data_IF_986923823456
#
_entry.id   IF_986923823456
#
_cell.length_a   1.000
_cell.length_b   1.000
_cell.length_c   1.000
_cell.angle_alpha   90.00
_cell.angle_beta   90.00
_cell.angle_gamma   90.00
#
_symmetry.space_group_name_H-M   'P 1'
#
loop_
_entity.id
_entity.type
_entity.pdbx_description
1 polymer ?
#
# COMPACT_ATOMS: atom_id res chain seq x y z
N UNK A 1 -66.07 -37.33 -33.78
CA UNK A 1 -66.95 -38.37 -33.25
C UNK A 1 -66.70 -38.04 -31.42
N UNK A 2 -67.21 -38.48 -30.49
CA UNK A 2 -66.92 -38.23 -29.06
C UNK A 2 -66.58 -39.72 -28.55
N UNK A 3 -64.91 -39.67 -27.81
CA UNK A 3 -63.92 -40.73 -27.62
C UNK A 3 -65.17 -41.38 -26.64
N UNK A 4 -65.15 -42.99 -26.71
CA UNK A 4 -66.15 -43.35 -25.73
C UNK A 4 -65.23 -44.52 -25.01
N UNK A 5 -64.89 -44.15 -23.92
CA UNK A 5 -63.80 -45.14 -22.86
C UNK A 5 -64.67 -46.61 -22.22
N UNK A 6 -65.61 -46.99 -22.65
CA UNK A 6 -66.15 -47.87 -22.21
C UNK A 6 -66.17 -48.72 -23.64
N UNK A 7 -66.08 -48.32 -24.67
CA UNK A 7 -65.73 -49.16 -26.13
C UNK A 7 -64.62 -49.14 -26.06
N UNK A 8 -63.60 -48.28 -25.56
CA UNK A 8 -62.16 -48.70 -25.98
C UNK A 8 -61.63 -49.69 -25.46
N UNK A 9 -61.89 -49.71 -23.81
CA UNK A 9 -61.36 -50.95 -22.94
C UNK A 9 -62.34 -52.13 -23.13
N UNK A 10 -62.84 -52.30 -24.40
CA UNK A 10 -63.42 -53.61 -25.07
C UNK A 10 -63.10 -54.00 -25.91
N UNK A 11 -61.78 -53.32 -26.87
CA UNK A 11 -60.96 -54.03 -27.87
C UNK A 11 -60.01 -52.55 -27.54
N UNK A 12 -59.05 -52.94 -26.65
CA UNK A 12 -57.91 -51.91 -26.52
C UNK A 12 -56.95 -52.01 -28.11
N UNK A 13 -56.55 -50.57 -28.57
CA UNK A 13 -55.88 -50.71 -30.23
C UNK A 13 -54.71 -50.00 -28.99
N UNK A 14 -53.38 -50.09 -29.41
CA UNK A 14 -51.89 -49.73 -29.09
C UNK A 14 -52.13 -48.46 -29.29
N UNK A 15 -52.45 -48.59 -31.03
CA UNK A 15 -52.00 -46.73 -32.39
C UNK A 15 -52.87 -45.91 -31.65
N UNK A 16 -54.16 -46.48 -31.35
CA UNK A 16 -55.52 -45.81 -30.93
C UNK A 16 -55.03 -45.27 -29.59
N UNK A 17 -54.37 -45.77 -28.68
CA UNK A 17 -53.95 -45.26 -27.21
C UNK A 17 -53.12 -44.39 -27.36
N UNK A 18 -51.82 -44.46 -27.85
CA UNK A 18 -50.83 -43.36 -28.12
C UNK A 18 -51.22 -41.92 -28.62
N UNK A 19 -52.00 -41.86 -29.73
CA UNK A 19 -52.62 -40.68 -30.13
C UNK A 19 -53.99 -40.20 -29.33
N UNK A 20 -54.60 -40.46 -27.98
CA UNK A 20 -55.81 -39.88 -27.55
C UNK A 20 -54.96 -38.33 -26.82
N UNK A 21 -55.92 -37.67 -26.93
CA UNK A 21 -56.31 -36.86 -26.27
C UNK A 21 -55.68 -36.16 -24.67
N UNK A 22 -55.48 -35.40 -24.32
CA UNK A 22 -55.14 -35.12 -22.61
C UNK A 22 -56.66 -35.18 -22.06
N UNK A 23 -57.90 -34.97 -22.66
CA UNK A 23 -58.95 -34.57 -22.33
C UNK A 23 -59.81 -36.34 -21.46
N UNK A 24 -59.68 -36.86 -23.55
CA UNK A 24 -59.64 -38.47 -23.28
C UNK A 24 -58.80 -39.50 -22.96
N UNK A 25 -57.70 -39.60 -22.12
CA UNK A 25 -57.04 -40.04 -21.10
C UNK A 25 -57.43 -39.59 -20.00
N UNK A 26 -57.98 -38.09 -19.48
CA UNK A 26 -58.47 -38.20 -17.99
C UNK A 26 -60.04 -38.93 -18.14
N UNK A 27 -60.44 -38.58 -18.77
CA UNK A 27 -61.99 -39.71 -19.12
C UNK A 27 -61.89 -41.22 -19.02
N UNK A 28 -60.74 -41.86 -19.73
CA UNK A 28 -60.46 -42.85 -19.35
C UNK A 28 -59.95 -43.69 -17.83
N UNK A 29 -59.03 -42.53 -17.20
CA UNK A 29 -58.29 -42.29 -16.38
C UNK A 29 -59.56 -42.42 -15.28
N UNK A 30 -60.45 -41.65 -15.30
CA UNK A 30 -61.68 -41.65 -14.38
C UNK A 30 -62.41 -43.04 -14.47
N UNK A 31 -62.67 -43.65 -15.60
CA UNK A 31 -63.72 -44.58 -15.95
C UNK A 31 -62.66 -45.75 -15.58
N UNK A 32 -61.18 -46.08 -15.25
CA UNK A 32 -60.55 -46.66 -14.53
C UNK A 32 -60.27 -46.52 -12.98
N UNK A 33 -61.11 -45.59 -12.25
CA UNK A 33 -61.18 -45.21 -11.20
C UNK A 33 -59.69 -44.70 -10.51
N UNK A 34 -58.64 -44.27 -11.38
CA UNK A 34 -57.74 -44.15 -11.07
C UNK A 34 -57.44 -42.89 -10.30
N UNK A 35 -56.54 -42.11 -9.23
CA UNK A 35 -56.22 -41.23 -8.51
C UNK A 35 -55.41 -40.46 -9.32
N UNK A 36 -56.07 -39.22 -9.62
CA UNK A 36 -54.95 -38.16 -10.67
C UNK A 36 -54.80 -36.75 -10.46
N UNK A 37 -54.45 -35.89 -10.86
CA UNK A 37 -55.07 -34.60 -10.87
C UNK A 37 -55.14 -34.04 -12.19
N UNK A 38 -56.20 -33.52 -12.40
CA UNK A 38 -56.62 -32.76 -14.13
C UNK A 38 -55.46 -32.07 -14.21
N UNK A 39 -54.89 -31.21 -13.12
CA UNK A 39 -53.57 -30.36 -13.61
C UNK A 39 -52.51 -30.84 -13.93
N UNK A 40 -52.43 -32.40 -13.84
CA UNK A 40 -50.89 -33.19 -14.31
C UNK A 40 -50.99 -32.94 -15.83
N UNK A 41 -49.19 -32.95 -16.33
CA UNK A 41 -49.15 -33.13 -17.22
C UNK A 41 -49.52 -34.56 -18.63
N UNK A 42 -49.67 -34.06 -19.51
CA UNK A 42 -50.59 -35.10 -20.37
C UNK A 42 -49.25 -36.34 -20.46
N UNK A 43 -48.70 -36.54 -20.64
CA UNK A 43 -47.36 -37.54 -20.15
C UNK A 43 -47.74 -38.46 -18.90
N UNK A 44 -47.55 -37.37 -17.87
CA UNK A 44 -47.81 -38.66 -16.68
C UNK A 44 -49.14 -38.96 -16.47
N UNK A 45 -50.34 -38.08 -16.82
CA UNK A 45 -51.72 -39.20 -16.70
C UNK A 45 -51.44 -40.26 -17.80
N UNK A 46 -51.00 -40.33 -18.70
CA UNK A 46 -50.53 -41.18 -20.11
C UNK A 46 -49.84 -42.24 -19.13
N UNK A 47 -48.87 -42.14 -18.42
CA UNK A 47 -48.16 -42.69 -18.13
C UNK A 47 -48.67 -44.12 -16.84
N UNK A 48 -49.89 -43.15 -15.93
CA UNK A 48 -50.57 -44.01 -14.98
C UNK A 48 -51.68 -44.47 -15.42
N UNK A 49 -52.07 -44.31 -17.22
CA UNK A 49 -52.73 -45.08 -17.45
C UNK A 49 -52.85 -46.03 -18.07
N UNK A 50 -51.23 -46.07 -18.46
CA UNK A 50 -50.34 -47.61 -19.23
C UNK A 50 -50.08 -47.87 -17.71
N UNK A 51 -49.50 -48.17 -16.47
CA UNK A 51 -49.80 -48.51 -15.51
C UNK A 51 -51.01 -49.74 -15.29
N UNK A 52 -51.68 -48.90 -15.17
CA UNK A 52 -53.29 -49.78 -14.56
C UNK A 52 -53.81 -50.38 -16.04
N UNK A 53 -53.64 -49.89 -16.74
CA UNK A 53 -54.36 -50.99 -18.45
C UNK A 53 -53.45 -52.30 -18.40
N UNK A 54 -51.91 -52.36 -18.10
CA UNK A 54 -50.73 -53.50 -18.13
C UNK A 54 -51.37 -54.18 -16.88
N UNK A 55 -51.36 -53.29 -15.28
CA UNK A 55 -51.82 -54.43 -14.52
C UNK A 55 -53.09 -54.86 -14.46
N UNK A 56 -54.14 -54.49 -15.02
CA UNK A 56 -55.22 -55.57 -15.59
C UNK A 56 -55.13 -55.85 -16.47
N UNK A 57 -54.45 -56.17 -17.15
CA UNK A 57 -53.86 -57.41 -18.66
C UNK A 57 -54.87 -57.15 -19.75
N UNK A 58 -55.20 -55.82 -19.58
CA UNK A 58 -56.07 -54.80 -20.80
C UNK A 58 -55.65 -54.53 -22.07
N UNK A 59 -53.90 -54.56 -22.02
CA UNK A 59 -52.84 -53.85 -22.55
C UNK A 59 -51.57 -55.01 -22.50
N UNK A 60 -51.09 -55.77 -23.28
CA UNK A 60 -50.11 -56.14 -23.43
C UNK A 60 -48.46 -55.36 -22.53
N UNK A 61 -47.39 -56.38 -22.49
CA UNK A 61 -46.20 -55.20 -21.44
C UNK A 61 -45.69 -54.36 -22.68
N UNK A 62 -45.92 -54.81 -23.91
CA UNK A 62 -45.79 -53.64 -25.41
C UNK A 62 -46.04 -52.14 -25.08
N UNK A 63 -46.96 -52.05 -23.89
CA UNK A 63 -47.37 -50.59 -23.74
C UNK A 63 -46.47 -50.03 -23.03
N UNK A 64 -45.78 -50.88 -21.97
CA UNK A 64 -44.97 -50.27 -20.96
C UNK A 64 -43.84 -49.21 -21.86
N UNK A 65 -43.25 -49.53 -22.86
CA UNK A 65 -42.35 -49.22 -23.90
C UNK A 65 -42.81 -47.78 -24.06
N UNK A 66 -43.96 -47.23 -24.25
CA UNK A 66 -44.38 -46.22 -24.33
C UNK A 66 -44.19 -45.28 -23.51
N UNK A 67 -44.01 -45.65 -21.87
CA UNK A 67 -43.41 -44.82 -20.93
C UNK A 67 -42.34 -43.83 -21.34
N UNK A 68 -42.24 -42.72 -21.31
CA UNK A 68 -41.15 -41.82 -21.06
C UNK A 68 -41.13 -41.66 -19.94
N UNK A 69 -39.50 -42.07 -19.48
CA UNK A 69 -39.51 -40.69 -18.25
C UNK A 69 -38.94 -39.65 -18.23
N UNK A 70 -39.82 -39.04 -17.37
CA UNK A 70 -39.87 -37.47 -17.66
C UNK A 70 -38.13 -36.84 -16.56
N UNK A 71 -37.39 -37.09 -17.04
CA UNK A 71 -36.27 -36.54 -16.75
C UNK A 71 -36.22 -34.95 -16.73
N UNK A 72 -37.36 -34.37 -15.73
CA UNK A 72 -37.05 -32.94 -15.64
C UNK A 72 -36.37 -32.24 -16.55
N UNK A 73 -36.54 -31.46 -17.61
CA UNK A 73 -35.46 -30.63 -17.90
C UNK A 73 -34.92 -30.09 -17.49
N UNK A 74 -35.15 -29.48 -16.73
CA UNK A 74 -34.56 -28.62 -15.74
C UNK A 74 -33.48 -29.06 -14.33
N UNK A 75 -33.60 -30.67 -14.21
CA UNK A 75 -32.75 -31.70 -13.29
C UNK A 75 -31.36 -31.54 -14.47
N UNK A 76 -31.77 -32.23 -15.84
CA UNK A 76 -30.94 -32.11 -17.15
C UNK A 76 -29.71 -31.48 -16.84
N UNK A 77 -30.48 -30.02 -17.42
CA UNK A 77 -29.90 -28.58 -17.10
C UNK A 77 -29.05 -28.13 -16.00
N UNK A 78 -29.57 -28.42 -14.94
CA UNK A 78 -28.99 -28.50 -13.44
C UNK A 78 -27.26 -29.25 -13.49
N UNK A 79 -27.35 -30.64 -14.12
CA UNK A 79 -26.23 -31.19 -14.45
C UNK A 79 -25.23 -31.20 -15.32
N UNK A 80 -25.91 -30.53 -16.12
CA UNK A 80 -24.53 -29.88 -17.43
C UNK A 80 -23.99 -28.22 -17.14
N UNK A 81 -25.15 -27.55 -16.52
CA UNK A 81 -24.43 -26.28 -15.64
C UNK A 81 -23.12 -26.90 -14.47
N UNK A 82 -23.58 -27.62 -13.37
CA UNK A 82 -22.60 -28.54 -12.49
C UNK A 82 -21.16 -28.99 -13.34
N UNK A 83 -21.55 -29.29 -14.38
CA UNK A 83 -20.34 -30.10 -14.96
C UNK A 83 -19.98 -29.14 -15.29
N UNK A 84 -20.20 -28.19 -16.35
CA UNK A 84 -19.29 -27.06 -16.69
C UNK A 84 -18.91 -26.28 -15.75
N UNK A 85 -18.95 -25.49 -14.84
CA UNK A 85 -18.45 -25.59 -13.17
C UNK A 85 -16.83 -25.71 -13.29
N UNK A 86 -17.40 -27.67 -12.77
CA UNK A 86 -16.40 -28.31 -12.61
C UNK A 86 -14.89 -28.31 -13.54
N UNK A 87 -16.06 -28.19 -15.00
CA UNK A 87 -14.71 -27.83 -15.67
C UNK A 87 -13.94 -26.80 -15.82
N UNK A 88 -14.10 -25.56 -15.41
CA UNK A 88 -14.33 -24.43 -15.12
C UNK A 88 -12.76 -24.21 -14.08
N UNK A 89 -13.44 -25.26 -12.91
CA UNK A 89 -12.68 -24.80 -11.66
C UNK A 89 -11.42 -25.74 -11.68
N UNK A 90 -11.11 -26.60 -12.66
CA UNK A 90 -10.07 -27.56 -13.07
C UNK A 90 -9.46 -26.68 -13.43
N UNK A 91 -9.81 -25.92 -15.19
CA UNK A 91 -8.84 -25.60 -15.96
C UNK A 91 -8.10 -23.87 -15.35
N UNK A 92 -9.03 -23.41 -14.38
CA UNK A 92 -8.75 -22.49 -13.45
C UNK A 92 -7.11 -23.08 -12.27
N UNK A 93 -7.35 -24.03 -12.08
CA UNK A 93 -6.49 -24.90 -11.12
C UNK A 93 -5.62 -24.73 -11.80
N UNK A 94 -5.64 -25.45 -12.77
CA UNK A 94 -4.48 -25.94 -13.77
C UNK A 94 -3.59 -24.80 -14.40
N UNK A 95 -4.57 -23.33 -14.39
CA UNK A 95 -3.68 -22.14 -14.63
C UNK A 95 -2.96 -21.78 -13.39
N UNK A 96 -3.63 -21.78 -12.53
CA UNK A 96 -2.49 -21.01 -10.92
C UNK A 96 -1.67 -21.96 -10.81
N UNK A 97 -1.78 -23.48 -11.00
CA UNK A 97 -0.19 -24.25 -10.62
C UNK A 97 0.62 -23.90 -11.75
N UNK A 98 0.13 -23.80 -13.32
CA UNK A 98 1.26 -23.38 -14.27
C UNK A 98 2.28 -22.00 -13.85
N UNK A 99 1.41 -20.90 -13.74
CA UNK A 99 1.52 -19.68 -12.98
C UNK A 99 2.68 -19.78 -11.97
N UNK A 100 2.16 -20.82 -10.83
CA UNK A 100 3.24 -20.96 -9.53
C UNK A 100 4.57 -21.62 -10.56
N UNK A 101 4.79 -22.55 -10.73
CA UNK A 101 5.59 -22.83 -11.64
C UNK A 101 6.66 -21.90 -12.57
N UNK A 102 6.01 -21.25 -13.42
CA UNK A 102 6.92 -20.38 -13.84
C UNK A 102 7.41 -19.15 -13.62
N UNK A 103 6.88 -18.74 -12.54
CA UNK A 103 7.30 -17.84 -11.12
C UNK A 103 8.35 -18.66 -10.50
N UNK A 104 8.26 -19.89 -9.97
CA UNK A 104 8.90 -20.34 -9.37
C UNK A 104 10.60 -20.63 -9.90
N UNK A 105 10.19 -20.69 -11.56
CA UNK A 105 11.37 -20.70 -12.58
C UNK A 105 12.00 -19.46 -12.50
N UNK A 106 10.97 -18.67 -12.50
CA UNK A 106 11.60 -17.24 -12.94
C UNK A 106 12.50 -16.76 -11.77
N UNK A 107 11.91 -17.31 -10.54
CA UNK A 107 12.60 -17.08 -9.21
C UNK A 107 14.13 -17.71 -9.13
N UNK A 108 14.14 -19.10 -9.80
CA UNK A 108 14.97 -19.85 -9.79
C UNK A 108 16.33 -19.41 -10.71
N UNK A 109 16.07 -18.68 -12.05
CA UNK A 109 16.82 -18.33 -12.78
C UNK A 109 17.13 -17.12 -12.44
N UNK A 110 16.37 -16.23 -11.90
CA UNK A 110 17.18 -15.05 -10.98
C UNK A 110 17.95 -15.00 -10.19
N UNK A 111 18.05 -15.88 -9.32
CA UNK A 111 18.74 -16.45 -8.52
C UNK A 111 20.17 -16.66 -8.85
N UNK A 112 20.01 -17.77 -9.63
CA UNK A 112 21.21 -18.08 -10.47
C UNK A 112 22.00 -17.36 -11.29
N UNK A 113 21.12 -16.18 -12.03
CA UNK A 113 21.83 -15.06 -12.35
C UNK A 113 22.40 -14.29 -11.46
N UNK A 114 21.99 -13.51 -10.27
CA UNK A 114 22.51 -13.17 -9.01
C UNK A 114 24.23 -13.61 -8.72
N UNK A 115 23.60 -14.94 -8.20
CA UNK A 115 24.92 -15.80 -7.81
C UNK A 115 26.19 -15.41 -8.69
N UNK A 116 25.83 -15.80 -10.15
CA UNK A 116 26.74 -15.79 -11.25
C UNK A 116 27.38 -14.30 -11.14
N UNK A 117 26.66 -13.22 -11.11
CA UNK A 117 26.98 -11.51 -10.79
C UNK A 117 27.70 -11.61 -9.41
N UNK A 118 27.79 -12.15 -8.49
CA UNK A 118 28.53 -12.12 -6.70
C UNK A 118 29.71 -12.72 -7.41
N UNK A 119 29.66 -13.70 -8.08
CA UNK A 119 30.98 -14.76 -8.09
C UNK A 119 31.87 -14.09 -9.23
N UNK A 120 31.35 -13.40 -10.04
CA UNK A 120 32.05 -12.46 -11.59
C UNK A 120 32.81 -11.26 -10.38
N UNK A 121 31.84 -10.45 -9.30
CA UNK A 121 32.21 -9.49 -8.64
C UNK A 121 33.57 -9.87 -7.62
N UNK A 122 33.52 -10.95 -7.05
CA UNK A 122 34.30 -11.27 -6.02
C UNK A 122 35.48 -11.80 -6.72
N UNK A 123 35.45 -12.73 -8.23
CA UNK A 123 36.58 -12.85 -8.62
C UNK A 123 37.23 -10.98 -9.19
N UNK A 124 36.59 -10.37 -10.16
CA UNK A 124 36.83 -8.89 -9.90
C UNK A 124 37.93 -8.28 -8.79
N UNK A 125 36.88 -8.50 -8.08
CA UNK A 125 37.60 -7.59 -6.94
C UNK A 125 38.98 -8.31 -6.01
N UNK A 126 38.91 -9.63 -6.66
CA UNK A 126 40.14 -10.25 -6.18
C UNK A 126 41.49 -10.02 -7.30
N UNK A 127 41.17 -9.98 -8.49
CA UNK A 127 41.84 -9.96 -9.35
C UNK A 127 42.68 -8.19 -9.17
N UNK A 128 41.53 -6.95 -8.62
CA UNK A 128 41.97 -5.99 -8.15
C UNK A 128 42.66 -5.57 -7.07
N UNK A 129 42.70 -6.59 -6.01
CA UNK A 129 43.79 -6.88 -5.22
C UNK A 129 44.99 -7.06 -5.24
N UNK A 130 45.09 -8.10 -6.41
CA UNK A 130 46.13 -8.95 -6.74
C UNK A 130 47.12 -7.91 -7.49
N UNK A 131 46.72 -7.49 -8.50
CA UNK A 131 47.15 -6.25 -9.45
C UNK A 131 47.39 -4.91 -8.08
N UNK A 132 46.72 -4.52 -7.08
CA UNK A 132 47.38 -3.93 -6.49
C UNK A 132 48.45 -3.81 -5.74
N UNK A 133 48.79 -5.47 -5.17
CA UNK A 133 49.56 -6.26 -4.76
C UNK A 133 51.17 -6.25 -5.23
N UNK A 134 50.62 -6.57 -7.01
CA UNK A 134 51.93 -6.92 -7.52
C UNK A 134 52.62 -5.06 -7.78
N UNK A 135 51.40 -3.87 -7.74
CA UNK A 135 51.97 -2.69 -8.18
C UNK A 135 52.92 -2.12 -6.62
N UNK A 136 52.54 -2.53 -5.88
CA UNK A 136 53.32 -2.13 -4.18
C UNK A 136 54.29 -3.25 -4.46
N UNK A 137 54.34 -4.05 -4.77
CA UNK A 137 55.68 -4.72 -4.65
C UNK A 137 56.58 -3.93 -5.90
N UNK A 138 55.89 -4.24 -6.92
CA UNK A 138 56.74 -3.27 -8.21
C UNK A 138 57.79 -2.00 -7.60
N UNK A 139 56.43 -1.55 -6.65
CA UNK A 139 57.36 0.38 -6.10
C UNK A 139 57.81 0.13 -5.03
N UNK A 140 58.16 -1.17 -4.42
CA UNK A 140 58.98 -2.09 -3.35
C UNK A 140 60.33 -1.92 -4.07
N UNK A 141 60.20 -2.61 -4.91
CA UNK A 141 61.71 -3.42 -5.97
C UNK A 141 62.37 -1.75 -6.79
N UNK A 142 61.34 -0.43 -6.86
CA UNK A 142 61.73 0.51 -7.64
C UNK A 142 62.46 1.40 -6.63
N UNK A 143 62.29 0.88 -5.25
CA UNK A 143 63.02 1.79 -4.28
C UNK A 143 64.27 1.13 -3.88
N UNK A 144 64.73 0.30 -4.07
CA UNK A 144 66.34 0.05 -3.77
C UNK A 144 67.33 0.80 -4.69
N UNK A 145 67.02 2.00 -5.46
CA UNK A 145 67.66 3.03 -5.94
C UNK A 145 67.19 4.05 -6.13
N UNK A 146 67.53 4.88 -5.02
CA UNK A 146 67.99 6.15 -4.64
C UNK A 146 67.66 6.47 -3.23
N UNK A 147 68.69 6.58 -2.66
CA UNK A 147 68.40 7.48 -1.51
C UNK A 147 69.57 8.92 -1.44
N UNK A 148 68.67 9.66 -1.58
CA UNK A 148 68.71 11.13 -1.55
C UNK A 148 67.48 11.82 -0.97
N UNK A 149 68.05 12.08 0.07
CA UNK A 149 67.53 13.26 1.38
C UNK A 149 66.72 14.69 0.36
N UNK A 150 65.47 14.27 1.11
CA UNK A 150 64.76 15.31 1.32
C UNK A 150 63.80 14.90 2.14
N UNK A 151 63.89 15.92 3.65
CA UNK A 151 63.06 15.93 4.52
C UNK A 151 61.39 15.27 3.81
N UNK A 152 60.92 14.39 4.86
CA UNK A 152 59.60 13.86 4.79
C UNK A 152 59.04 15.53 5.49
N UNK A 153 59.23 16.37 5.31
CA UNK A 153 58.20 17.17 5.46
C UNK A 153 56.90 17.81 4.79
N UNK A 154 55.67 17.48 5.29
CA UNK A 154 55.00 17.26 4.44
C UNK A 154 54.37 19.39 4.32
N UNK A 155 54.47 19.81 3.40
CA UNK A 155 54.28 21.60 2.95
C UNK A 155 53.36 21.28 2.27
N UNK A 156 52.54 21.75 3.88
CA UNK A 156 51.03 22.06 3.75
C UNK A 156 50.76 23.57 2.67
N UNK A 157 52.00 24.60 2.57
CA UNK A 157 51.94 25.46 1.89
C UNK A 157 51.56 25.54 0.63
N UNK A 158 52.32 23.85 -0.31
CA UNK A 158 52.31 23.50 -1.40
C UNK A 158 50.57 22.95 -1.64
N UNK A 159 50.17 22.04 -0.94
CA UNK A 159 48.80 21.37 -1.25
C UNK A 159 47.67 22.25 -0.74
N UNK A 160 48.03 23.56 -0.08
CA UNK A 160 46.50 24.34 -0.26
C UNK A 160 45.74 24.65 -1.31
N UNK A 161 47.00 25.26 -2.36
CA UNK A 161 46.30 24.88 -3.80
C UNK A 161 45.48 23.96 -4.67
N UNK A 162 45.48 22.80 -4.10
CA UNK A 162 44.63 21.89 -4.30
C UNK A 162 43.45 21.03 -3.41
N UNK A 163 43.41 22.20 -2.37
CA UNK A 163 42.30 22.10 -1.67
C UNK A 163 41.22 22.75 -2.33
N UNK A 164 39.91 22.08 -2.24
CA UNK A 164 38.87 22.96 -2.90
C UNK A 164 38.02 24.04 -2.32
N UNK A 165 37.85 24.68 -3.49
CA UNK A 165 37.39 26.21 -2.84
C UNK A 165 35.86 26.68 -1.85
N UNK A 166 35.73 27.20 -0.72
CA UNK A 166 34.74 26.83 0.05
C UNK A 166 33.77 27.62 -0.70
N UNK A 167 32.41 26.63 -0.66
CA UNK A 167 31.42 27.70 -0.85
C UNK A 167 30.13 27.33 0.17
N UNK A 168 29.56 28.74 0.65
CA UNK A 168 28.41 28.53 1.63
C UNK A 168 27.13 28.30 1.53
N UNK A 169 27.15 27.57 -0.13
CA UNK A 169 25.64 27.30 -0.36
C UNK A 169 25.69 25.98 -0.13
N UNK A 170 26.99 25.12 0.32
CA UNK A 170 27.49 23.50 -0.29
C UNK A 170 28.19 22.71 0.85
N UNK A 171 27.93 23.64 1.91
CA UNK A 171 28.98 23.36 3.23
C UNK A 171 28.88 22.07 3.75
N UNK A 172 27.49 21.28 3.96
CA UNK A 172 27.51 19.46 4.00
C UNK A 172 27.64 18.89 2.54
N UNK A 173 27.83 19.04 1.59
CA UNK A 173 28.96 18.35 0.29
C UNK A 173 30.73 18.70 0.49
N UNK A 174 30.56 20.04 0.82
CA UNK A 174 32.15 20.75 1.04
C UNK A 174 32.88 19.26 1.66
N UNK A 175 32.83 19.17 3.09
CA UNK A 175 33.83 17.82 4.23
C UNK A 175 33.88 16.73 3.61
N UNK A 176 33.21 16.01 2.80
CA UNK A 176 33.10 14.96 2.39
C UNK A 176 33.86 15.03 0.71
N UNK A 177 33.92 15.74 -0.19
CA UNK A 177 35.11 16.44 -0.68
C UNK A 177 36.40 16.62 -0.56
N UNK A 178 36.64 17.22 0.72
CA UNK A 178 37.57 17.84 1.24
C UNK A 178 38.46 16.58 1.96
N UNK A 179 37.83 15.46 2.39
CA UNK A 179 38.20 13.88 2.95
C UNK A 179 38.88 13.51 1.70
N UNK A 180 37.84 13.08 0.87
CA UNK A 180 38.22 12.48 -0.38
C UNK A 180 39.44 12.58 -0.87
N UNK A 181 39.97 13.76 -1.04
CA UNK A 181 40.70 14.59 -1.77
C UNK A 181 42.18 14.64 -0.81
N UNK A 182 41.65 14.82 0.93
CA UNK A 182 42.48 14.83 1.66
C UNK A 182 43.47 13.04 1.74
N UNK A 183 42.36 12.08 1.54
CA UNK A 183 42.90 10.87 1.82
C UNK A 183 43.26 10.17 0.40
N UNK A 184 43.12 10.73 -1.02
CA UNK A 184 43.87 10.37 -2.08
C UNK A 184 45.11 10.93 -2.03
N UNK A 185 45.37 11.96 -1.83
CA UNK A 185 46.62 12.56 -1.70
C UNK A 185 47.37 12.46 -0.23
N UNK A 186 47.14 11.50 0.67
CA UNK A 186 47.60 11.04 1.74
C UNK A 186 48.09 12.02 2.67
N UNK A 187 47.00 13.16 2.65
CA UNK A 187 47.36 14.28 3.54
C UNK A 187 47.67 13.81 4.80
N UNK A 188 48.52 14.35 6.10
CA UNK A 188 48.25 13.78 7.29
C UNK A 188 47.20 15.05 8.25
N UNK A 189 46.55 13.96 9.34
CA UNK A 189 45.11 14.86 9.65
C UNK A 189 45.68 16.43 10.72
N UNK A 190 46.71 15.66 11.25
CA UNK A 190 47.38 17.31 11.98
C UNK A 190 47.44 18.92 11.12
N UNK A 191 47.45 18.97 9.68
CA UNK A 191 47.44 19.84 8.97
C UNK A 191 46.27 19.93 7.99
N UNK A 192 44.91 18.97 8.33
CA UNK A 192 43.85 19.34 7.71
C UNK A 192 42.99 20.77 8.24
N UNK A 193 43.02 20.92 9.49
CA UNK A 193 42.73 22.09 9.87
C UNK A 193 43.19 23.20 9.89
N UNK A 194 44.45 23.19 9.36
CA UNK A 194 45.32 24.41 9.00
C UNK A 194 45.05 24.83 7.53
N UNK A 195 44.98 23.65 6.93
CA UNK A 195 44.38 23.73 5.17
C UNK A 195 42.79 24.62 5.26
N UNK A 196 42.25 23.87 6.08
CA UNK A 196 40.40 24.58 6.07
C UNK A 196 40.67 25.92 6.69
N UNK A 197 41.43 26.74 7.42
CA UNK A 197 41.46 27.68 7.60
C UNK A 197 42.15 28.73 6.73
N UNK A 198 42.68 28.44 5.51
CA UNK A 198 43.08 28.71 4.62
C UNK A 198 41.94 28.92 3.91
N UNK A 199 41.19 28.06 3.28
CA UNK A 199 39.86 28.37 2.76
C UNK A 199 38.34 28.80 3.24
N UNK A 200 38.19 28.56 4.82
CA UNK A 200 37.44 29.23 4.82
C UNK A 200 36.76 30.50 4.98
N UNK A 201 35.76 31.26 4.04
CA UNK A 201 35.30 32.14 3.94
C UNK A 201 33.98 32.92 5.10
N UNK A 202 33.80 33.89 4.90
CA UNK A 202 32.39 34.29 5.84
C UNK A 202 31.81 33.41 6.82
N UNK A 203 30.63 33.19 7.17
CA UNK A 203 30.74 32.15 8.88
C UNK A 203 31.79 31.66 9.10
N UNK A 204 32.25 30.84 8.32
CA UNK A 204 33.02 29.49 8.70
C UNK A 204 34.23 30.17 9.09
N UNK A 205 34.99 31.32 8.92
CA UNK A 205 35.99 31.87 8.94
C UNK A 205 36.29 32.76 10.80
N UNK A 206 34.95 33.13 10.56
CA UNK A 206 34.18 33.90 12.24
C UNK A 206 33.91 32.18 13.00
N UNK A 207 33.48 31.26 13.23
CA UNK A 207 33.23 30.26 13.68
C UNK A 207 35.19 29.81 14.18
N UNK A 208 35.68 30.00 13.28
CA UNK A 208 36.77 28.86 13.55
C UNK A 208 37.48 29.75 14.00
N UNK A 209 37.70 31.04 13.73
CA UNK A 209 37.86 32.05 14.81
C UNK A 209 37.74 31.82 16.09
N UNK A 210 36.66 31.69 16.63
CA UNK A 210 36.10 32.10 17.88
C UNK A 210 36.38 30.81 18.69
N UNK A 211 36.90 29.59 17.98
CA UNK A 211 37.13 27.87 18.49
C UNK A 211 38.61 28.62 19.52
N UNK A 212 38.53 28.26 20.99
CA UNK A 212 39.41 27.80 21.33
C UNK A 212 40.88 27.16 20.90
N UNK A 213 41.94 27.29 20.86
CA UNK A 213 43.09 26.49 20.00
C UNK A 213 43.69 25.19 20.31
N UNK A 214 42.69 24.81 21.13
CA UNK A 214 42.86 23.28 21.67
C UNK A 214 41.66 22.62 20.50
N UNK A 215 40.87 23.32 20.31
CA UNK A 215 39.72 22.55 19.48
C UNK A 215 39.77 22.92 18.04
N UNK A 216 40.24 24.12 18.04
CA UNK A 216 40.76 24.52 16.44
C UNK A 216 41.95 23.75 16.34
N UNK A 217 42.57 22.86 16.18
CA UNK A 217 43.57 22.02 16.07
C UNK A 217 42.86 20.70 15.88
N UNK A 218 41.62 20.58 16.24
CA UNK A 218 40.83 19.11 16.02
C UNK A 218 39.87 19.07 14.66
N UNK A 219 40.41 18.18 13.80
CA UNK A 219 39.61 18.01 12.63
C UNK A 219 37.84 18.00 12.83
N UNK A 220 37.39 16.79 13.49
CA UNK A 220 36.22 16.47 14.30
C UNK A 220 35.29 17.94 14.88
N UNK A 221 35.57 18.15 15.60
CA UNK A 221 35.33 19.51 16.11
C UNK A 221 35.24 20.78 15.45
N UNK A 222 36.05 21.08 14.73
CA UNK A 222 36.19 21.76 13.69
C UNK A 222 35.09 21.94 12.75
N UNK A 223 34.97 20.54 11.97
CA UNK A 223 33.89 19.99 10.64
C UNK A 223 32.50 20.05 11.93
N UNK A 224 32.14 19.59 12.77
CA UNK A 224 30.99 19.90 13.02
C UNK A 224 30.55 21.26 14.08
N UNK A 225 31.01 22.23 14.64
CA UNK A 225 30.77 23.50 14.18
C UNK A 225 30.58 24.31 13.19
N UNK A 226 31.38 23.99 12.04
CA UNK A 226 31.38 24.84 11.04
C UNK A 226 29.56 24.04 10.10
N UNK A 227 29.75 22.80 10.76
CA UNK A 227 28.18 22.23 9.79
C UNK A 227 27.27 22.67 10.84
N UNK A 228 27.17 22.88 12.39
CA UNK A 228 26.04 23.34 13.15
C UNK A 228 26.19 25.06 12.82
N UNK A 229 27.14 25.39 12.12
CA UNK A 229 26.98 26.92 12.01
C UNK A 229 25.99 27.24 10.20
N UNK A 230 25.86 26.65 9.83
CA UNK A 230 25.58 26.61 8.16
C UNK A 230 24.47 25.75 8.06
N UNK A 231 24.24 24.85 9.22
CA UNK A 231 22.46 23.68 9.44
C UNK A 231 21.55 25.12 9.48
N UNK A 232 20.61 25.07 8.20
CA UNK A 232 19.92 25.51 8.49
C UNK A 232 18.59 25.28 9.39
N UNK A 233 17.99 26.14 10.18
CA UNK A 233 16.87 25.63 11.47
C UNK A 233 16.19 24.82 10.49
N UNK A 234 15.52 23.91 11.36
CA UNK A 234 15.10 22.48 10.29
C UNK A 234 13.71 23.22 10.04
N UNK A 235 13.39 24.59 10.38
CA UNK A 235 11.65 25.24 9.69
C UNK A 235 12.33 25.87 8.53
N UNK A 236 13.60 26.26 8.32
CA UNK A 236 13.97 26.62 7.13
C UNK A 236 14.41 25.95 5.72
N UNK A 237 14.82 24.25 6.01
CA UNK A 237 14.82 23.54 5.15
C UNK A 237 12.88 23.64 4.98
N UNK A 238 12.39 23.04 5.89
CA UNK A 238 10.76 23.03 5.42
C UNK A 238 10.71 23.91 4.33
N UNK A 239 10.74 25.20 5.21
CA UNK A 239 9.94 26.31 4.32
C UNK A 239 10.44 26.42 2.73
N UNK A 240 11.97 26.48 2.31
CA UNK A 240 12.67 25.69 1.11
C UNK A 240 11.77 24.96 0.32
N UNK A 241 11.58 23.88 1.01
CA UNK A 241 11.00 22.77 0.79
C UNK A 241 9.99 22.56 -0.01
N UNK A 242 9.34 23.80 0.47
CA UNK A 242 7.51 23.61 0.57
C UNK A 242 7.76 24.83 -0.83
N UNK A 243 7.85 25.96 -0.57
CA UNK A 243 8.24 27.09 -1.51
C UNK A 243 9.13 26.64 -2.98
N UNK A 244 9.92 25.76 -2.79
CA UNK A 244 10.70 25.77 -4.30
C UNK A 244 9.80 25.10 -5.19
N UNK A 245 10.32 26.09 -6.33
CA UNK A 245 9.33 26.30 -8.10
C UNK A 245 10.52 25.63 -8.43
N UNK A 246 10.13 25.06 -9.77
CA UNK A 246 10.55 24.33 -11.38
C UNK A 246 11.70 26.13 -11.48
N UNK A 247 12.83 26.18 -12.09
CA UNK A 247 13.02 27.17 -12.98
C UNK A 247 13.04 26.76 -14.54
N UNK A 248 12.59 27.75 -15.12
CA UNK A 248 12.85 27.34 -16.63
C UNK A 248 13.86 27.01 -17.60
N UNK A 249 15.18 27.29 -16.62
CA UNK A 249 16.10 26.13 -17.23
C UNK A 249 16.58 25.05 -16.71
N UNK A 250 15.98 24.50 -15.61
CA UNK A 250 15.95 23.53 -15.16
C UNK A 250 15.03 21.98 -15.60
N UNK A 251 15.93 20.97 -15.64
CA UNK A 251 15.21 19.59 -15.91
C UNK A 251 14.46 19.26 -15.14
N UNK A 252 13.27 18.72 -15.82
CA UNK A 252 12.36 17.73 -14.18
C UNK A 252 13.06 16.73 -13.63
N UNK A 253 13.92 16.25 -13.97
CA UNK A 253 14.87 15.21 -13.20
C UNK A 253 15.32 16.02 -12.33
N UNK A 254 16.32 17.06 -12.63
CA UNK A 254 17.06 18.00 -11.71
C UNK A 254 16.19 18.62 -10.62
N UNK A 255 15.23 19.05 -11.09
CA UNK A 255 13.93 19.82 -10.09
C UNK A 255 13.47 18.64 -8.54
N UNK A 256 13.15 17.38 -9.29
CA UNK A 256 12.48 16.36 -8.63
C UNK A 256 14.34 15.60 -7.47
N UNK A 257 15.14 15.43 -8.10
CA UNK A 257 16.48 15.51 -7.08
C UNK A 257 16.35 16.83 -6.05
N UNK A 258 16.66 17.80 -6.09
CA UNK A 258 16.64 19.26 -5.60
C UNK A 258 15.40 18.78 -4.74
N UNK A 259 14.16 18.57 -5.01
CA UNK A 259 13.35 18.51 -3.74
C UNK A 259 13.11 17.64 -3.15
N UNK A 260 14.14 16.55 -3.18
CA UNK A 260 14.36 15.28 -2.46
C UNK A 260 14.62 15.21 -1.68
N UNK A 261 16.67 16.16 -2.21
CA UNK A 261 17.59 16.38 -1.10
C UNK A 261 17.11 17.52 -0.64
N UNK A 262 16.08 18.34 -0.84
CA UNK A 262 15.85 19.40 0.46
C UNK A 262 15.07 18.86 1.22
N UNK A 263 13.86 17.64 1.38
CA UNK A 263 13.29 16.83 1.86
C UNK A 263 13.96 16.09 3.06
N UNK A 264 14.80 15.12 2.35
CA UNK A 264 15.75 14.52 3.37
C UNK A 264 16.34 15.32 4.25
N UNK A 265 17.27 16.54 3.94
CA UNK A 265 17.78 17.47 4.86
C UNK A 265 16.82 17.55 5.82
N UNK A 266 15.79 18.05 5.07
CA UNK A 266 14.85 18.71 6.59
C UNK A 266 14.71 17.49 7.34
N UNK A 267 14.44 16.11 7.04
CA UNK A 267 14.45 15.22 8.27
C UNK A 267 15.52 14.76 9.18
N UNK A 268 16.69 14.89 8.30
CA UNK A 268 17.89 14.75 9.18
C UNK A 268 18.24 15.79 10.01
N UNK A 269 18.02 16.90 9.90
CA UNK A 269 17.80 18.46 10.73
C UNK A 269 16.98 18.00 11.88
N UNK A 270 15.64 17.37 11.64
CA UNK A 270 14.84 16.78 12.99
C UNK A 270 15.86 15.48 13.28
N UNK A 271 16.63 14.93 13.40
CA UNK A 271 16.76 13.50 13.79
C UNK A 271 15.99 12.52 13.67
N UNK A 272 15.24 12.70 12.56
CA UNK A 272 13.87 11.90 12.97
C UNK A 272 14.03 10.63 11.70
N UNK A 273 15.28 10.17 11.73
CA UNK A 273 15.72 9.11 10.92
C UNK A 273 15.15 7.72 10.94
N UNK A 274 14.83 7.20 9.84
CA UNK A 274 14.40 6.07 9.60
C UNK A 274 12.86 5.26 10.17
N UNK A 275 12.24 6.77 11.11
CA UNK A 275 10.91 6.05 11.88
C UNK A 275 9.46 6.54 11.21
N UNK A 276 8.92 5.41 10.61
CA UNK A 276 7.77 6.22 10.09
C UNK A 276 6.71 6.99 10.64
N UNK A 277 6.86 6.39 12.18
CA UNK A 277 5.76 7.35 13.42
C UNK A 277 6.06 8.59 13.44
N UNK A 278 7.73 9.22 13.39
CA UNK A 278 8.07 10.17 13.68
C UNK A 278 7.79 10.68 12.41
N UNK A 279 7.97 10.66 11.39
CA UNK A 279 7.75 11.09 9.80
C UNK A 279 6.56 11.40 9.74
N UNK A 280 5.19 10.64 10.52
CA UNK A 280 3.67 10.88 10.38
C UNK A 280 3.31 12.04 11.10
N UNK A 281 4.37 11.74 12.46
CA UNK A 281 4.24 13.07 13.52
C UNK A 281 4.44 14.20 13.26
N UNK A 282 5.81 14.26 12.10
CA UNK A 282 5.80 15.49 11.76
C UNK A 282 5.53 16.23 10.78
N UNK A 283 4.54 15.28 9.47
CA UNK A 283 4.04 15.53 8.82
C UNK A 283 2.15 16.40 9.75
N UNK A 284 1.58 15.43 10.37
CA UNK A 284 0.46 15.73 10.88
C UNK A 284 0.59 17.44 11.73
N UNK A 285 1.96 17.50 12.77
CA UNK A 285 2.46 18.33 13.18
C UNK A 285 2.48 19.74 12.30
N UNK A 286 2.71 19.63 10.94
CA UNK A 286 3.23 20.70 10.23
C UNK A 286 1.58 21.04 9.56
N UNK A 287 0.56 20.42 9.26
CA UNK A 287 -0.96 20.52 9.25
C UNK A 287 -1.49 21.44 10.22
N UNK A 288 -1.04 20.48 11.62
CA UNK A 288 -1.65 21.26 12.65
C UNK A 288 -1.41 23.06 12.59
N UNK A 289 -0.28 22.92 12.54
CA UNK A 289 0.28 24.22 12.81
C UNK A 289 -0.08 25.14 11.84
N UNK A 290 -0.77 24.59 10.60
CA UNK A 290 -1.32 25.37 8.75
C UNK A 290 -2.62 26.10 9.55
N UNK A 291 -3.27 25.16 10.30
CA UNK A 291 -4.73 25.47 11.01
C UNK A 291 -4.46 26.11 12.18
N UNK A 292 -3.92 26.34 13.08
CA UNK A 292 -3.81 27.72 13.98
C UNK A 292 -3.47 29.01 13.54
N UNK A 293 -3.60 30.08 14.34
CA UNK A 293 -3.61 30.85 14.03
C UNK A 293 -2.24 31.82 14.27
N UNK A 294 -1.37 32.88 14.18
CA UNK A 294 -0.11 32.32 13.99
C UNK A 294 0.60 33.02 15.29
N UNK A 295 -0.43 33.26 16.25
CA UNK A 295 0.78 33.56 17.84
C UNK A 295 0.76 32.32 18.09
N UNK A 296 -0.11 31.16 18.42
CA UNK A 296 -0.55 30.42 18.47
C UNK A 296 0.46 29.40 17.95
N UNK A 297 1.27 29.75 16.57
CA UNK A 297 2.00 29.07 16.28
C UNK A 297 2.95 29.30 16.08
N UNK A 298 3.55 30.86 16.71
CA UNK A 298 5.11 31.15 17.33
C UNK A 298 5.23 30.17 18.55
N UNK A 299 3.79 30.21 19.41
CA UNK A 299 4.36 29.38 20.89
C UNK A 299 4.44 28.02 20.16
N UNK A 300 4.11 27.43 19.47
CA UNK A 300 4.43 25.75 19.47
C UNK A 300 5.80 25.59 18.90
N UNK A 301 5.94 26.77 18.12
CA UNK A 301 7.52 26.39 17.70
C UNK A 301 8.60 26.97 18.54
N UNK A 302 8.30 27.67 20.06
CA UNK A 302 9.14 27.95 20.72
C UNK A 302 9.05 26.66 22.02
N UNK A 303 7.80 26.14 22.01
CA UNK A 303 8.24 24.65 22.95
C UNK A 303 8.58 23.35 22.08
N UNK A 304 9.15 23.30 20.93
CA UNK A 304 9.85 22.32 20.23
C UNK A 304 8.93 21.17 20.79
N UNK A 305 7.63 20.57 20.15
CA UNK A 305 6.93 19.56 19.75
C UNK A 305 7.04 18.99 19.23
N UNK A 306 7.17 17.19 19.66
CA UNK A 306 7.32 16.14 18.84
C UNK A 306 6.29 15.53 18.70
N UNK A 307 5.35 15.80 19.51
CA UNK A 307 4.06 15.12 19.02
C UNK A 307 2.42 15.73 19.12
N UNK A 308 1.55 15.36 17.83
CA UNK A 308 0.43 16.20 17.45
C UNK A 308 -0.52 15.93 19.13
N UNK A 309 -0.58 15.16 19.36
CA UNK A 309 -1.01 15.13 20.95
C UNK A 309 -0.67 16.03 21.90
N UNK A 310 0.44 16.40 22.06
CA UNK A 310 1.09 16.85 23.06
C UNK A 310 1.29 19.03 22.24
N UNK A 311 1.08 19.11 21.29
CA UNK A 311 0.55 20.34 20.64
C UNK A 311 -0.63 20.67 20.82
N UNK A 312 -1.43 20.01 20.73
CA UNK A 312 -3.06 19.78 20.91
C UNK A 312 -3.29 20.40 22.43
N UNK A 313 -2.59 19.08 23.32
CA UNK A 313 -2.79 20.19 24.72
C UNK A 313 -2.03 21.29 25.27
N UNK A 314 -0.95 22.01 24.48
CA UNK A 314 -0.21 22.80 24.66
C UNK A 314 -1.11 24.16 23.96
N UNK A 315 -1.69 23.89 22.84
CA UNK A 315 -2.86 24.91 22.48
C UNK A 315 -3.63 25.16 23.12
N UNK A 316 -4.60 23.87 23.83
CA UNK A 316 -5.44 24.20 24.96
C UNK A 316 -5.36 25.07 25.90
N UNK A 317 -3.99 24.73 26.82
CA UNK A 317 -3.02 25.34 27.63
C UNK A 317 -3.03 26.91 27.03
N UNK A 318 -2.70 27.26 25.95
CA UNK A 318 -2.48 28.67 25.36
C UNK A 318 -3.77 29.27 25.68
N UNK A 319 -4.64 28.61 24.87
CA UNK A 319 -5.97 28.97 24.69
C UNK A 319 -6.96 29.80 26.43
N UNK A 320 -6.36 28.85 27.31
CA UNK A 320 -6.95 28.71 28.26
C UNK A 320 -6.23 30.06 29.60
N UNK A 321 -4.66 30.28 28.80
CA UNK A 321 -3.65 31.32 29.74
C UNK A 321 -4.07 32.51 29.20
N UNK A 322 -4.71 32.82 27.53
CA UNK A 322 -4.67 34.03 26.69
C UNK A 322 -5.97 33.91 26.42
N UNK A 323 -6.79 33.63 26.55
CA UNK A 323 -7.85 34.00 26.64
C UNK A 323 -8.76 35.69 27.08
N UNK A 324 -7.50 36.42 27.04
CA UNK A 324 -8.15 37.90 26.67
C UNK A 324 -7.75 38.74 25.51
N UNK A 325 -7.37 38.01 24.13
CA UNK A 325 -6.97 38.89 23.31
C UNK A 325 -7.99 38.50 21.93
N UNK A 326 -8.69 37.22 21.89
CA UNK A 326 -9.14 36.59 20.85
C UNK A 326 -10.65 36.89 21.14
N UNK A 327 -11.16 38.60 21.06
CA UNK A 327 -12.27 38.98 20.60
C UNK A 327 -12.61 39.76 19.27
N UNK A 328 -12.14 39.17 17.96
CA UNK A 328 -12.34 39.23 16.89
C UNK A 328 -12.83 38.85 15.30
N UNK A 329 -13.56 38.07 15.48
CA UNK A 329 -13.85 37.11 14.52
C UNK A 329 -15.83 37.13 15.02
N UNK A 330 -16.24 38.29 14.67
CA UNK A 330 -18.36 37.68 14.46
C UNK A 330 -18.18 36.44 13.35
N UNK A 331 -18.70 35.57 13.84
CA UNK A 331 -19.57 34.91 13.26
C UNK A 331 -20.97 35.16 13.86
N UNK A 332 -21.90 35.43 13.10
CA UNK A 332 -23.69 35.24 13.48
C UNK A 332 -23.83 34.22 14.02
N UNK A 333 -24.18 33.55 14.61
CA UNK A 333 -24.66 32.62 15.32
C UNK A 333 -26.27 33.25 15.95
N UNK A 334 -27.34 33.10 14.55
CA UNK A 334 -28.63 33.17 14.51
C UNK A 334 -29.16 32.50 15.86
N UNK A 335 -29.60 32.36 16.96
CA UNK A 335 -29.99 32.03 17.87
C UNK A 335 -31.75 31.79 17.80
N UNK A 336 -32.05 30.21 17.29
CA UNK A 336 -33.26 30.04 17.59
C UNK A 336 -33.84 29.14 19.40
N UNK A 337 -34.03 30.04 19.79
CA UNK A 337 -35.00 29.30 21.01
C UNK A 337 -35.99 27.61 20.31
N UNK A 338 -35.72 27.19 21.73
CA UNK A 338 -37.05 26.22 21.91
C UNK A 338 -36.94 25.94 24.19
N UNK A 339 -37.84 26.22 24.45
CA UNK A 339 -37.65 26.06 25.93
C UNK A 339 -37.92 24.29 26.24
N UNK A 340 -37.19 23.41 27.35
CA UNK A 340 -37.54 22.84 28.32
C UNK A 340 -39.22 22.90 28.19
N UNK A 341 -39.78 21.62 29.00
CA UNK A 341 -40.77 21.42 29.74
C UNK A 341 -40.75 19.46 29.95
N UNK A 342 -39.99 18.80 31.28
CA UNK A 342 -40.86 18.23 31.80
C UNK A 342 -41.87 18.08 32.99
N UNK A 343 -42.07 16.61 32.75
CA UNK A 343 -43.34 16.49 33.40
C UNK A 343 -43.49 15.04 33.74
N UNK A 344 -43.28 14.12 34.71
CA UNK A 344 -42.88 12.89 34.78
C UNK A 344 -44.99 12.55 35.47
N UNK A 345 -45.31 11.75 35.50
CA UNK A 345 -46.49 10.61 36.52
C UNK A 345 -46.77 9.10 36.21
N UNK A 346 -46.60 8.64 36.83
CA UNK A 346 -47.12 7.23 37.52
C UNK A 346 -48.75 6.88 36.52
N UNK A 347 -49.07 5.60 36.35
CA UNK A 347 -48.68 4.53 36.40
C UNK A 347 -49.28 3.22 36.09
N UNK A 348 -49.39 1.81 36.62
CA UNK A 348 -50.16 0.98 35.96
C UNK A 348 -49.82 -0.47 35.59
N UNK A 349 -49.60 -1.78 35.74
CA UNK A 349 -49.05 -2.79 35.14
C UNK A 349 -50.25 -3.82 35.07
N UNK A 350 -50.14 -4.78 34.64
CA UNK A 350 -49.54 -5.95 34.31
C UNK A 350 -49.27 -7.14 33.31
N UNK A 351 -48.30 -8.02 32.69
CA UNK A 351 -48.55 -9.43 32.65
C UNK A 351 -48.34 -9.62 30.94
N UNK A 352 -47.06 -10.00 31.24
CA UNK A 352 -46.76 -11.60 30.09
C UNK A 352 -45.30 -12.21 29.58
N UNK A 353 -45.04 -12.84 29.94
CA UNK A 353 -43.59 -12.91 28.99
C UNK A 353 -43.35 -13.49 27.91
N UNK A 354 -42.35 -13.41 27.18
CA UNK A 354 -41.88 -14.09 26.50
C UNK A 354 -40.36 -14.01 25.67
N UNK A 355 -39.34 -14.53 26.03
CA UNK A 355 -38.19 -14.64 25.25
C UNK A 355 -38.52 -15.04 23.87
N UNK A 356 -38.35 -14.45 23.04
CA UNK A 356 -37.25 -14.89 21.70
C UNK A 356 -35.72 -14.34 20.93
N UNK A 357 -34.65 -14.85 21.15
CA UNK A 357 -33.83 -14.36 20.41
C UNK A 357 -33.81 -15.12 19.31
N UNK A 358 -33.72 -14.33 18.24
CA UNK A 358 -33.25 -14.23 16.21
C UNK A 358 -31.56 -13.86 16.35
N UNK A 359 -30.98 -14.83 16.27
CA UNK A 359 -29.33 -14.71 16.31
C UNK A 359 -29.50 -14.53 14.17
N UNK A 360 -28.82 -14.06 13.72
CA UNK A 360 -28.35 -13.56 12.40
C UNK A 360 -26.75 -14.16 12.37
N UNK A 361 -26.70 -14.74 12.02
CA UNK A 361 -25.32 -15.59 11.26
C UNK A 361 -24.55 -15.04 10.17
N UNK A 362 -23.44 -15.10 10.62
CA UNK A 362 -22.53 -14.93 9.07
C UNK A 362 -22.49 -13.91 8.37
N UNK A 363 -21.39 -13.19 7.43
CA UNK A 363 -20.11 -14.09 7.64
C UNK A 363 -18.63 -13.27 6.60
N UNK A 364 -17.92 -13.04 7.08
CA UNK A 364 -16.78 -12.38 6.34
C UNK A 364 -16.82 -12.86 4.63
N UNK A 365 -16.18 -12.24 3.66
CA UNK A 365 -15.39 -12.52 3.44
C UNK A 365 -14.46 -11.42 2.79
N UNK A 366 -13.13 -11.90 2.65
CA UNK A 366 -11.67 -11.47 2.37
C UNK A 366 -11.79 -10.67 0.79
N UNK A 367 -10.74 -9.78 1.22
CA UNK A 367 -9.69 -9.19 -0.36
C UNK A 367 -10.68 -9.29 -1.87
N UNK A 368 -10.83 -7.96 -2.26
CA UNK A 368 -10.43 -7.84 -3.60
C UNK A 368 -10.05 -6.05 -3.98
N UNK A 369 -9.04 -5.67 -3.46
CA UNK A 369 -7.99 -4.34 -3.96
C UNK A 369 -8.54 -4.72 -5.44
N UNK A 370 -8.57 -4.19 -6.34
CA UNK A 370 -8.33 -3.21 -7.38
C UNK A 370 -9.15 -2.28 -8.21
N UNK A 371 -9.29 -1.05 -8.34
CA UNK A 371 -9.46 -0.51 -9.88
C UNK A 371 -10.40 0.38 -9.62
N UNK A 372 -9.97 2.14 -9.61
CA UNK A 372 -10.65 3.41 -10.22
C UNK A 372 -12.01 3.82 -9.40
N UNK A 373 -12.42 4.60 -8.35
CA UNK A 373 -12.71 6.40 -9.14
C UNK A 373 -11.82 6.97 -8.42
N UNK A 374 -10.92 6.99 -8.98
CA UNK A 374 -10.27 9.01 -8.91
C UNK A 374 -11.52 10.01 -9.13
N UNK A 375 -12.03 10.66 -8.69
CA UNK A 375 -12.09 12.10 -8.73
C UNK A 375 -12.72 12.52 -7.12
N UNK A 376 -11.83 12.97 -6.45
CA UNK A 376 -12.19 14.06 -4.89
C UNK A 376 -11.64 14.03 -3.88
N UNK A 377 -10.29 14.17 -3.97
CA UNK A 377 -8.90 14.55 -3.21
C UNK A 377 -7.90 15.14 -3.75
N UNK A 378 -8.20 15.68 -4.60
CA UNK A 378 -7.18 16.86 -4.89
C UNK A 378 -7.30 18.67 -5.18
N UNK A 379 -8.01 19.13 -3.53
CA UNK A 379 -8.14 20.36 -3.27
C UNK A 379 -8.22 20.27 -1.90
N UNK A 380 -7.12 19.88 -1.35
CA UNK A 380 -6.35 20.36 0.11
C UNK A 380 -5.10 20.81 0.49
N UNK A 381 -4.19 20.51 -0.80
CA UNK A 381 -2.68 20.91 -0.59
C UNK A 381 -2.35 22.17 -1.66
N UNK A 382 -2.95 23.28 -1.63
CA UNK A 382 -2.39 24.08 -2.13
C UNK A 382 -3.05 25.47 -0.72
#
# INVERSE_FOLDING_TARGET
MAFDAGKFLKTPDLESFDNLKKEELVLLAKQLKLVFKVSMRKQIIKNLVIDKLVDAEILGEEALELKVENVDAFKLKQLELEHELRLKELEMKERLEMDKQEKEKEDEFKLKQDELKLKQAELEMRERLEMEKLKIEMVKEESNTKVQSKSDYFDAAKNIRLVPKFCEKTVDKYFPQFEKIANNLKWPMPYWTTMLQSVFEGKAAEIYSALPSEKSSDYDTVKQEVLKAYELVPEAYRQKFRSYKKFDSQTYVEFAREKEDLFDKWLTSKKTDNNFDNLRQLMLLEEFKQCVHSELKTHLDDKTVESIHDAAVISDNYTLSHKRSFKGQNVNTSSGNYKNQSTERTDSKPVAQNKSQSSYNMSSPKNLIVYFEKKSLIWCLL
#
